data_IF_342783857010
#
_entry.id   IF_342783857010
#
_cell.length_a   1.000
_cell.length_b   1.000
_cell.length_c   1.000
_cell.angle_alpha   90.00
_cell.angle_beta   90.00
_cell.angle_gamma   90.00
#
_symmetry.space_group_name_H-M   'P 1'
#
loop_
_entity.id
_entity.type
_entity.pdbx_description
1 polymer ?
#
# COMPACT_ATOMS: atom_id res chain seq x y z
N UNK A 1 -2.49 5.53 25.53
CA UNK A 1 -2.10 5.77 24.18
C UNK A 1 -0.58 4.71 24.53
N UNK A 2 -1.09 3.58 23.66
CA UNK A 2 -0.17 2.74 23.82
C UNK A 2 -0.03 1.63 21.95
N UNK A 3 0.81 2.37 21.50
CA UNK A 3 1.43 1.97 20.64
C UNK A 3 2.17 1.20 20.18
N UNK A 4 3.15 0.47 19.50
CA UNK A 4 4.01 -0.38 19.63
C UNK A 4 5.67 0.00 20.20
N UNK A 5 5.98 -0.47 21.40
CA UNK A 5 7.23 0.14 21.48
C UNK A 5 8.27 -1.14 21.72
N UNK A 6 9.68 -1.01 21.50
CA UNK A 6 10.48 -1.94 21.44
C UNK A 6 11.70 -2.30 22.76
N UNK A 7 10.98 -2.16 23.64
CA UNK A 7 11.92 -2.05 24.62
C UNK A 7 12.31 -3.30 25.44
N UNK A 8 11.80 -4.45 24.44
CA UNK A 8 12.83 -5.90 24.33
C UNK A 8 13.83 -6.01 23.67
N UNK A 9 13.84 -5.16 22.95
CA UNK A 9 15.16 -4.90 21.56
C UNK A 9 15.97 -4.18 22.32
N UNK A 10 15.91 -2.89 23.77
CA UNK A 10 17.13 -1.90 23.75
C UNK A 10 18.77 -2.93 23.38
N UNK A 11 19.37 -3.66 24.01
CA UNK A 11 20.22 -4.71 23.48
C UNK A 11 20.91 -4.23 22.40
N UNK A 12 19.91 -4.49 21.27
CA UNK A 12 20.44 -4.76 20.05
C UNK A 12 20.06 -3.00 19.20
N UNK A 13 19.46 -2.04 19.82
CA UNK A 13 19.63 -0.52 19.52
C UNK A 13 21.16 -0.31 19.60
N UNK A 14 22.03 0.19 18.66
CA UNK A 14 23.09 1.04 18.74
C UNK A 14 22.78 2.51 18.60
N UNK A 15 23.18 2.76 19.94
CA UNK A 15 23.35 4.46 20.22
C UNK A 15 24.39 5.24 20.45
N UNK A 16 24.58 6.17 19.34
CA UNK A 16 25.79 6.75 19.27
C UNK A 16 26.32 7.68 20.77
N UNK A 17 27.31 7.54 21.12
CA UNK A 17 28.19 8.21 22.30
C UNK A 17 27.41 9.61 22.04
N UNK A 18 26.62 9.90 23.51
CA UNK A 18 25.87 11.86 23.47
C UNK A 18 24.73 11.72 23.23
N UNK A 19 23.83 10.73 22.89
CA UNK A 19 22.22 10.45 22.56
C UNK A 19 21.80 9.88 23.49
N UNK A 20 21.03 10.44 23.75
CA UNK A 20 19.86 9.41 24.69
C UNK A 20 18.63 8.92 24.22
N UNK A 21 18.11 7.70 24.45
CA UNK A 21 17.19 7.26 23.65
C UNK A 21 16.14 7.60 24.90
N UNK A 22 15.00 8.51 24.29
CA UNK A 22 14.00 7.98 25.13
C UNK A 22 12.72 7.81 24.60
N UNK A 23 12.31 6.25 25.29
CA UNK A 23 11.16 5.48 25.14
C UNK A 23 10.23 6.49 25.50
N UNK A 24 9.01 6.32 24.70
CA UNK A 24 7.20 7.22 24.92
C UNK A 24 6.79 6.15 26.06
N UNK A 25 5.41 6.46 25.75
CA UNK A 25 4.73 5.15 26.69
C UNK A 25 3.79 4.82 25.77
N UNK A 26 3.67 3.22 26.25
CA UNK A 26 3.32 2.55 25.11
C UNK A 26 3.36 0.73 24.96
N UNK A 27 2.99 -0.36 24.05
CA UNK A 27 3.30 -1.65 24.21
C UNK A 27 5.01 -1.69 23.50
N UNK A 28 5.52 -1.88 25.04
CA UNK A 28 7.22 -1.72 24.96
C UNK A 28 7.73 -3.05 24.32
N UNK A 29 6.90 -4.26 24.30
CA UNK A 29 7.61 -5.45 25.02
C UNK A 29 6.63 -6.57 24.51
N UNK A 30 6.27 -6.21 23.40
CA UNK A 30 5.46 -7.47 21.99
C UNK A 30 6.32 -7.57 20.88
N UNK A 31 6.45 -8.39 20.78
CA UNK A 31 7.20 -8.50 19.21
C UNK A 31 5.96 -7.97 17.67
N UNK A 32 6.40 -7.01 17.14
CA UNK A 32 5.52 -6.91 16.07
C UNK A 32 5.72 -7.85 15.11
N UNK A 33 6.52 -8.64 15.03
CA UNK A 33 5.76 -10.34 14.40
C UNK A 33 5.63 -10.04 12.71
N UNK A 34 7.30 -9.16 12.46
CA UNK A 34 7.38 -9.04 11.10
C UNK A 34 7.74 -10.30 10.29
N UNK A 35 7.31 -10.00 9.01
CA UNK A 35 7.62 -11.41 8.09
C UNK A 35 8.91 -12.12 7.78
N UNK A 36 9.92 -10.97 8.13
CA UNK A 36 11.31 -11.51 7.63
C UNK A 36 11.77 -10.09 7.80
N UNK A 37 12.59 -10.34 9.23
CA UNK A 37 12.76 -8.55 9.88
C UNK A 37 14.85 -8.49 9.40
N UNK A 38 14.96 -9.53 9.22
CA UNK A 38 16.38 -9.44 8.72
C UNK A 38 17.12 -10.10 7.11
N UNK A 39 15.92 -10.11 6.22
CA UNK A 39 15.96 -10.45 4.92
C UNK A 39 16.29 -11.72 4.94
N UNK A 40 16.65 -12.40 3.59
CA UNK A 40 16.81 -13.87 3.37
C UNK A 40 18.82 -13.68 3.74
N UNK A 41 19.45 -12.33 3.65
CA UNK A 41 20.78 -12.81 3.98
C UNK A 41 21.26 -12.81 5.72
N UNK A 42 20.09 -12.58 6.57
CA UNK A 42 20.60 -12.56 7.96
C UNK A 42 20.41 -11.38 8.81
N UNK A 43 20.91 -10.68 7.62
CA UNK A 43 21.16 -9.19 8.61
C UNK A 43 20.47 -8.07 8.52
N UNK A 44 19.63 -7.58 9.86
CA UNK A 44 19.07 -6.68 9.65
C UNK A 44 19.31 -5.10 9.49
N UNK A 45 18.81 -4.14 8.92
CA UNK A 45 18.80 -3.26 8.28
C UNK A 45 19.23 -3.19 6.91
N UNK A 46 19.08 -4.29 6.27
CA UNK A 46 19.62 -4.26 4.51
C UNK A 46 18.65 -4.22 3.61
N UNK A 47 18.56 -3.83 2.46
CA UNK A 47 17.55 -3.62 1.45
C UNK A 47 17.06 -4.65 1.07
N UNK A 48 17.32 -6.09 1.51
CA UNK A 48 16.54 -7.33 1.60
C UNK A 48 15.36 -7.88 2.60
N UNK A 49 15.57 -6.96 3.96
CA UNK A 49 14.53 -6.51 4.62
C UNK A 49 13.21 -6.85 4.51
N UNK A 50 12.45 -7.73 5.11
CA UNK A 50 11.08 -7.53 4.82
C UNK A 50 9.89 -6.96 6.29
N UNK A 51 9.89 -5.77 6.81
CA UNK A 51 9.00 -5.47 7.69
C UNK A 51 7.95 -5.11 7.68
N UNK A 52 7.19 -6.07 6.80
CA UNK A 52 5.64 -6.27 6.54
C UNK A 52 5.69 -6.88 7.85
N UNK A 53 4.42 -6.56 8.58
CA UNK A 53 3.48 -7.48 9.73
C UNK A 53 2.97 -8.44 9.24
N UNK A 54 3.25 -9.29 10.03
CA UNK A 54 2.05 -10.88 10.27
C UNK A 54 0.85 -10.64 10.28
N UNK A 55 -0.25 -11.56 9.71
CA UNK A 55 -1.59 -11.22 10.62
C UNK A 55 -1.58 -11.42 11.99
N UNK A 56 -2.43 -10.89 12.70
CA UNK A 56 -2.17 -11.01 14.05
C UNK A 56 -1.49 -10.15 14.98
N UNK A 57 -0.37 -9.65 14.27
CA UNK A 57 0.54 -8.73 14.77
C UNK A 57 0.27 -7.95 16.33
N UNK A 58 0.22 -7.35 17.31
CA UNK A 58 0.36 -6.52 18.14
C UNK A 58 0.11 -5.32 17.61
N UNK A 59 0.57 -5.29 16.57
CA UNK A 59 0.93 -3.50 16.11
C UNK A 59 -0.42 -3.33 15.31
N UNK A 60 -0.57 -3.85 14.27
CA UNK A 60 -1.58 -3.63 13.37
C UNK A 60 -3.23 -2.94 14.63
N UNK A 61 -3.60 -2.19 13.78
CA UNK A 61 -4.29 -1.05 14.43
C UNK A 61 -4.13 -0.27 14.98
N UNK A 62 -3.03 0.10 15.66
CA UNK A 62 -2.65 0.53 16.90
C UNK A 62 -2.00 2.20 17.08
N UNK A 63 -1.95 2.06 15.47
CA UNK A 63 -1.12 3.59 15.28
C UNK A 63 -1.96 4.56 15.61
N UNK A 64 -1.43 6.21 14.72
CA UNK A 64 -2.23 7.15 15.01
C UNK A 64 -2.39 7.90 13.71
N UNK A 65 -3.22 7.95 13.49
CA UNK A 65 -3.50 8.16 11.62
C UNK A 65 -3.38 10.30 11.68
N UNK A 66 -3.19 10.19 12.70
CA UNK A 66 -3.13 11.92 13.10
C UNK A 66 -1.71 12.62 12.50
N UNK A 67 -0.91 11.42 12.85
CA UNK A 67 0.86 11.58 12.53
C UNK A 67 1.11 11.15 10.81
N UNK A 68 0.37 10.74 10.56
CA UNK A 68 0.17 10.38 9.34
C UNK A 68 0.43 11.60 8.13
N UNK A 69 1.28 11.65 7.41
CA UNK A 69 1.32 12.91 6.54
C UNK A 69 0.20 13.19 5.59
N UNK A 70 -0.11 14.53 5.40
CA UNK A 70 -1.35 14.79 4.77
C UNK A 70 -0.33 14.10 3.04
N UNK A 71 -1.79 13.32 1.91
CA UNK A 71 -1.15 13.66 0.78
C UNK A 71 -1.26 15.19 -0.12
N UNK A 72 0.10 15.87 0.22
CA UNK A 72 0.31 17.22 0.01
C UNK A 72 0.43 17.35 -2.13
N UNK A 73 0.41 16.11 -2.78
CA UNK A 73 0.98 15.87 -3.71
C UNK A 73 -0.25 15.25 -4.49
N UNK A 74 -1.12 14.59 -4.18
CA UNK A 74 -1.87 13.22 -5.05
C UNK A 74 -1.46 12.35 -5.67
N UNK A 75 -0.30 11.49 -4.74
CA UNK A 75 0.02 10.68 -4.51
C UNK A 75 -0.69 9.25 -5.53
N UNK A 76 -2.13 9.06 -5.08
CA UNK A 76 -2.61 7.60 -5.74
C UNK A 76 -3.41 8.96 -6.95
N UNK A 77 -3.53 9.29 -7.31
CA UNK A 77 -4.25 10.28 -8.74
C UNK A 77 -5.68 10.35 -8.47
N UNK A 78 -6.63 10.37 -7.20
CA UNK A 78 -8.00 10.76 -7.37
C UNK A 78 -8.13 12.06 -6.79
N UNK A 79 -7.03 13.07 -6.93
CA UNK A 79 -7.44 14.36 -6.98
C UNK A 79 -7.58 15.24 -5.75
N UNK A 80 -7.78 14.05 -4.28
CA UNK A 80 -7.65 14.42 -3.09
C UNK A 80 -6.50 14.49 -2.56
N UNK A 81 -5.70 15.90 -1.83
CA UNK A 81 -4.69 16.66 -1.59
C UNK A 81 -4.79 16.43 -0.08
N UNK A 82 -6.38 16.61 0.49
CA UNK A 82 -6.50 16.88 1.88
C UNK A 82 -6.89 15.97 2.72
N UNK A 83 -6.44 14.90 2.45
CA UNK A 83 -6.63 13.46 2.73
C UNK A 83 -5.00 13.21 3.45
N UNK A 84 -4.82 12.03 4.25
CA UNK A 84 -3.51 11.27 4.85
C UNK A 84 -3.18 10.57 3.69
N UNK A 85 -1.75 10.48 3.38
CA UNK A 85 -0.69 9.70 2.58
C UNK A 85 -2.22 8.04 2.16
N UNK A 86 -2.32 7.86 1.07
CA UNK A 86 -3.46 7.33 0.64
C UNK A 86 -2.25 5.86 0.96
N UNK A 87 -1.46 5.70 0.08
CA UNK A 87 -0.62 4.59 -0.49
C UNK A 87 0.62 4.29 0.77
N UNK A 88 0.88 3.49 0.98
CA UNK A 88 2.63 3.14 1.61
C UNK A 88 3.76 2.82 0.98
N UNK A 89 4.61 2.57 1.19
CA UNK A 89 5.66 2.77 0.40
C UNK A 89 6.18 1.55 -0.92
N UNK A 90 5.23 0.86 -0.71
CA UNK A 90 4.82 -0.05 -2.00
C UNK A 90 3.33 -0.03 -3.41
N UNK A 91 3.12 1.32 -2.44
CA UNK A 91 1.50 1.75 -3.75
C UNK A 91 0.71 0.92 -2.74
N UNK A 92 0.11 0.20 -1.90
CA UNK A 92 -0.82 -0.06 -1.35
C UNK A 92 -1.29 0.88 -0.58
N UNK A 93 -2.82 1.07 -0.45
CA UNK A 93 -3.86 1.50 0.56
C UNK A 93 -3.34 1.46 2.02
N UNK A 94 -3.25 2.44 2.78
CA UNK A 94 -2.25 2.24 4.21
C UNK A 94 -3.91 2.15 4.74
N UNK A 95 -5.43 2.95 4.20
CA UNK A 95 -6.70 2.96 5.59
C UNK A 95 -7.21 2.11 4.90
N UNK A 96 -6.58 0.44 4.76
CA UNK A 96 -7.42 -0.68 5.03
C UNK A 96 -7.58 -1.14 5.97
N UNK A 97 -9.06 -1.47 6.56
CA UNK A 97 -9.90 -1.84 7.77
C UNK A 97 -9.52 -3.83 7.90
N UNK A 98 -8.90 -3.95 8.49
CA UNK A 98 -8.68 -5.58 9.06
C UNK A 98 -10.16 -5.60 9.87
N UNK A 99 -11.55 -5.88 9.39
CA UNK A 99 -12.57 -6.33 10.00
C UNK A 99 -12.25 -7.15 11.76
N UNK A 100 -11.58 -7.90 11.38
CA UNK A 100 -10.93 -8.87 12.37
C UNK A 100 -10.09 -8.39 13.65
N UNK A 101 -9.96 -7.45 13.69
CA UNK A 101 -8.79 -6.45 14.40
C UNK A 101 -9.48 -5.50 14.96
N UNK A 102 -9.53 -5.13 15.91
CA UNK A 102 -9.71 -4.29 17.10
C UNK A 102 -9.21 -2.81 16.98
N UNK A 103 -9.56 -1.69 16.06
CA UNK A 103 -9.05 -0.61 16.23
C UNK A 103 -9.15 0.44 17.29
N UNK A 104 -7.92 0.16 17.52
CA UNK A 104 -7.21 0.71 19.21
C UNK A 104 -6.34 1.88 19.25
N UNK A 105 -5.87 2.15 18.30
CA UNK A 105 -4.97 3.61 18.33
C UNK A 105 -6.36 4.53 18.22
N UNK A 106 -5.42 6.13 17.61
CA UNK A 106 -5.81 7.61 17.37
C UNK A 106 -6.09 7.86 16.06
N UNK A 107 -7.39 8.42 16.31
CA UNK A 107 -7.95 8.53 14.57
C UNK A 107 -9.27 8.91 14.49
N UNK A 108 -9.37 8.63 13.03
CA UNK A 108 -10.82 8.08 12.51
C UNK A 108 -10.32 7.09 11.82
N UNK A 109 -11.12 5.64 12.14
CA UNK A 109 -10.81 4.44 10.96
C UNK A 109 -11.01 4.53 10.13
N UNK A 110 -10.78 3.76 9.49
CA UNK A 110 -10.01 2.70 10.20
C UNK A 110 -8.74 2.98 10.14
N UNK A 111 -8.30 3.11 11.70
CA UNK A 111 -7.06 3.15 12.33
C UNK A 111 -5.83 2.77 11.64
N UNK A 112 -4.69 3.29 11.57
CA UNK A 112 -3.19 2.69 10.48
C UNK A 112 -2.10 2.37 11.56
N UNK A 113 -1.09 1.50 11.59
CA UNK A 113 0.30 1.64 11.88
C UNK A 113 1.47 3.12 11.73
N UNK A 114 2.14 3.40 12.24
CA UNK A 114 2.94 4.26 11.81
C UNK A 114 4.12 3.24 11.19
N UNK A 115 3.93 2.60 9.88
CA UNK A 115 4.25 1.46 9.24
C UNK A 115 4.24 1.89 7.49
N UNK A 116 5.14 1.09 6.73
CA UNK A 116 4.97 1.13 5.43
C UNK A 116 4.41 0.37 4.74
N UNK A 117 3.82 -0.50 5.25
CA UNK A 117 3.34 -1.87 4.89
C UNK A 117 2.34 -2.89 6.01
N UNK A 118 1.25 -2.28 5.46
CA UNK A 118 0.30 -3.32 6.69
C UNK A 118 -0.19 -4.14 5.78
N UNK A 119 -0.32 -4.21 4.77
CA UNK A 119 -0.93 -5.14 3.54
C UNK A 119 -1.01 -6.54 4.17
N UNK A 120 -1.70 -7.36 4.29
CA UNK A 120 -1.90 -8.52 4.89
C UNK A 120 -2.27 -9.74 4.17
N UNK A 121 -1.28 -10.36 2.59
CA UNK A 121 -2.00 -11.15 1.71
C UNK A 121 -2.88 -12.43 2.29
N UNK A 122 -2.63 -12.51 3.18
CA UNK A 122 -2.76 -13.86 3.62
C UNK A 122 -4.55 -13.55 4.63
N UNK A 123 -4.45 -12.54 5.21
CA UNK A 123 -5.96 -11.63 5.57
C UNK A 123 -6.98 -11.66 4.82
N UNK A 124 -8.26 -11.47 4.75
CA UNK A 124 -9.72 -11.35 4.11
C UNK A 124 -10.08 -10.12 5.06
N UNK A 125 -9.97 -8.91 4.62
CA UNK A 125 -10.42 -7.64 4.89
C UNK A 125 -11.57 -7.33 4.68
N UNK A 126 -12.40 -8.00 4.13
CA UNK A 126 -13.67 -7.85 3.86
C UNK A 126 -15.08 -8.96 4.20
N UNK A 127 -14.47 -10.14 4.25
CA UNK A 127 -14.91 -11.50 4.60
C UNK A 127 -15.55 -12.16 4.01
N UNK A 128 -15.41 -12.31 2.64
CA UNK A 128 -16.20 -12.19 1.46
C UNK A 128 -15.50 -13.76 1.12
N UNK A 129 -14.72 -14.30 2.17
CA UNK A 129 -14.22 -15.85 2.28
C UNK A 129 -12.81 -15.50 1.33
N UNK A 130 -12.34 -14.62 1.04
CA UNK A 130 -11.10 -15.09 -0.17
C UNK A 130 -9.65 -14.18 0.71
N UNK A 131 -8.22 -14.40 0.03
CA UNK A 131 -7.36 -13.91 0.89
C UNK A 131 -6.94 -12.82 0.03
N UNK A 132 -6.67 -11.64 0.70
CA UNK A 132 -6.58 -10.40 -0.09
C UNK A 132 -5.38 -10.12 -0.97
N UNK A 133 -4.47 -11.41 -1.05
CA UNK A 133 -3.70 -11.23 -2.20
C UNK A 133 -4.46 -12.01 -3.20
N UNK A 134 -5.11 -12.70 -3.69
CA UNK A 134 -5.99 -13.22 -4.24
C UNK A 134 -7.37 -12.61 -4.94
N UNK A 135 -7.47 -11.47 -4.11
CA UNK A 135 -9.20 -10.74 -4.36
C UNK A 135 -8.87 -9.64 -4.80
N UNK A 136 -9.65 -9.94 -5.78
CA UNK A 136 -9.48 -8.48 -7.06
C UNK A 136 -10.63 -7.41 -6.46
N UNK A 137 -11.06 -7.35 -5.12
CA UNK A 137 -11.53 -6.25 -4.46
C UNK A 137 -11.35 -6.59 -3.10
N UNK A 138 -10.08 -6.34 -2.30
CA UNK A 138 -10.04 -6.70 -1.08
C UNK A 138 -10.39 -5.91 0.15
N UNK A 139 -11.16 -4.90 -0.18
CA UNK A 139 -12.01 -3.97 0.46
C UNK A 139 -13.23 -4.07 0.19
N UNK A 140 -14.03 -4.65 -0.73
CA UNK A 140 -14.92 -4.77 -1.20
C UNK A 140 -16.01 -6.41 -1.68
N UNK A 141 -16.46 -6.57 -0.61
CA UNK A 141 -16.69 -8.00 -0.67
C UNK A 141 -17.85 -8.64 -2.18
N UNK A 142 -16.68 -9.48 -2.57
CA UNK A 142 -17.34 -9.79 -3.88
C UNK A 142 -16.83 -11.71 -3.98
N UNK A 143 -17.54 -12.30 -3.26
CA UNK A 143 -16.64 -13.43 -3.37
C UNK A 143 -16.49 -14.49 -4.68
N UNK A 144 -17.73 -13.95 -5.69
CA UNK A 144 -17.61 -14.49 -6.97
C UNK A 144 -16.60 -13.90 -7.86
N UNK A 145 -15.90 -12.87 -7.51
CA UNK A 145 -14.48 -11.93 -8.52
C UNK A 145 -15.06 -11.85 -9.78
N UNK A 146 -16.47 -10.88 -9.56
CA UNK A 146 -16.75 -10.49 -11.29
C UNK A 146 -15.49 -9.16 -11.78
N UNK A 147 -14.92 -9.30 -12.72
CA UNK A 147 -14.42 -8.22 -13.13
C UNK A 147 -14.37 -8.48 -15.34
N UNK A 148 -15.20 -7.15 -15.66
CA UNK A 148 -15.98 -7.46 -16.77
C UNK A 148 -15.22 -6.89 -17.47
N UNK A 149 -14.09 -5.99 -17.83
CA UNK A 149 -13.15 -5.29 -18.75
C UNK A 149 -11.89 -6.15 -18.46
N UNK A 150 -11.80 -6.46 -17.59
CA UNK A 150 -10.43 -7.74 -17.03
C UNK A 150 -9.20 -6.72 -16.66
N UNK A 151 -9.16 -5.59 -16.08
CA UNK A 151 -8.01 -5.07 -15.79
C UNK A 151 -7.98 -5.27 -14.35
N UNK A 152 -8.32 -6.16 -13.68
CA UNK A 152 -7.81 -7.14 -12.46
C UNK A 152 -8.57 -6.59 -11.12
N UNK A 153 -9.26 -5.30 -11.39
CA UNK A 153 -9.67 -4.75 -10.54
C UNK A 153 -11.36 -5.21 -10.33
N UNK A 154 -12.05 -5.60 -9.47
CA UNK A 154 -13.03 -6.04 -9.60
C UNK A 154 -14.52 -5.24 -9.77
N UNK A 155 -15.50 -5.67 -10.23
CA UNK A 155 -17.02 -4.80 -10.56
C UNK A 155 -17.78 -4.23 -9.45
N UNK A 156 -17.02 -4.79 -7.89
CA UNK A 156 -17.44 -4.37 -6.99
C UNK A 156 -17.00 -3.12 -6.48
N UNK A 157 -15.55 -3.00 -6.38
CA UNK A 157 -14.59 -1.77 -5.95
C UNK A 157 -14.27 -1.05 -7.75
N UNK A 158 -13.97 -1.04 -8.88
CA UNK A 158 -13.90 -0.50 -9.90
C UNK A 158 -14.96 0.84 -10.30
N UNK A 159 -14.02 1.89 -10.07
CA UNK A 159 -14.60 3.33 -10.50
C UNK A 159 -14.45 3.44 -12.06
N UNK A 160 -13.80 2.67 -13.04
CA UNK A 160 -13.72 3.00 -14.31
C UNK A 160 -14.36 1.42 -15.15
N UNK A 161 -15.31 0.95 -15.33
CA UNK A 161 -16.17 -0.13 -15.46
C UNK A 161 -15.55 -0.70 -17.02
N UNK A 162 -14.91 0.04 -17.77
CA UNK A 162 -15.04 -0.08 -19.55
C UNK A 162 -13.34 0.48 -19.16
N UNK A 163 -12.68 -0.21 -18.52
CA UNK A 163 -11.08 0.20 -18.94
C UNK A 163 -10.80 -0.20 -20.51
N UNK A 164 -9.88 0.28 -21.14
CA UNK A 164 -9.06 -0.76 -22.47
C UNK A 164 -8.66 -1.80 -22.15
N UNK A 165 -8.51 -2.94 -22.73
CA UNK A 165 -7.81 -4.32 -22.99
C UNK A 165 -6.32 -3.70 -22.54
N UNK A 166 -5.65 -3.80 -21.56
CA UNK A 166 -3.78 -3.98 -21.23
C UNK A 166 -3.33 -2.42 -20.97
N UNK A 167 -4.48 -1.61 -21.08
CA UNK A 167 -3.83 -0.24 -20.28
C UNK A 167 -3.65 -0.52 -18.56
N UNK A 168 -2.24 0.18 -18.30
CA UNK A 168 -2.60 0.25 -16.53
C UNK A 168 -3.53 1.28 -15.57
N UNK A 169 -3.73 0.36 -14.82
CA UNK A 169 -4.95 0.90 -14.13
C UNK A 169 -4.15 1.00 -12.94
N UNK A 170 -4.76 1.98 -12.15
CA UNK A 170 -4.48 2.58 -10.62
C UNK A 170 -5.88 1.31 -10.00
N UNK A 171 -5.62 1.41 -8.25
CA UNK A 171 -6.10 0.69 -7.30
C UNK A 171 -7.36 0.34 -7.49
N UNK A 172 -8.33 1.68 -7.99
CA UNK A 172 -9.91 1.94 -8.40
C UNK A 172 -10.34 1.34 -9.99
N UNK A 173 -9.21 0.33 -10.74
CA UNK A 173 -9.57 0.66 -12.09
C UNK A 173 -9.34 1.38 -12.88
N UNK A 174 -9.20 2.53 -12.53
CA UNK A 174 -8.83 3.69 -13.68
C UNK A 174 -7.60 3.87 -14.14
N UNK A 175 -7.83 4.21 -15.65
CA UNK A 175 -6.22 4.48 -16.72
C UNK A 175 -5.80 5.46 -15.97
N UNK A 176 -4.29 5.18 -15.70
CA UNK A 176 -2.67 5.65 -14.90
C UNK A 176 -2.70 6.05 -16.60
N UNK A 177 -2.08 7.89 -16.55
CA UNK A 177 -1.79 8.47 -17.18
C UNK A 177 -0.20 8.30 -17.01
N UNK A 178 0.33 7.15 -17.76
CA UNK A 178 1.73 7.85 -17.68
C UNK A 178 2.19 8.45 -18.88
N UNK A 179 2.85 9.58 -17.95
CA UNK A 179 3.46 10.60 -18.82
C UNK A 179 4.35 9.57 -20.04
N UNK A 180 4.33 10.44 -21.63
CA UNK A 180 4.91 9.64 -22.44
C UNK A 180 4.69 8.32 -23.01
N UNK A 181 3.45 7.75 -22.97
CA UNK A 181 2.42 6.70 -23.09
C UNK A 181 1.83 7.48 -24.16
N UNK A 182 1.97 7.60 -25.57
CA UNK A 182 1.18 7.88 -26.57
C UNK A 182 0.66 6.92 -26.97
N UNK A 183 0.28 5.45 -27.22
CA UNK A 183 -0.02 4.95 -27.21
C UNK A 183 -1.26 4.11 -26.47
N UNK A 184 -1.16 4.52 -25.64
CA UNK A 184 -1.86 4.13 -24.32
C UNK A 184 -1.75 2.49 -23.71
N UNK A 185 -0.77 2.07 -24.04
CA UNK A 185 -0.13 0.24 -23.90
C UNK A 185 0.56 -0.07 -22.53
N UNK A 186 0.54 1.38 -21.59
CA UNK A 186 1.02 0.85 -20.16
C UNK A 186 2.10 0.74 -20.15
N UNK A 187 3.01 1.04 -21.35
CA UNK A 187 4.47 1.11 -21.02
C UNK A 187 5.32 2.32 -21.48
N UNK A 188 5.95 2.54 -21.68
CA UNK A 188 7.17 3.84 -22.32
C UNK A 188 8.40 2.74 -23.24
N UNK A 189 8.05 3.08 -24.24
CA UNK A 189 8.88 2.20 -24.79
C UNK A 189 9.28 2.73 -26.85
N UNK A 190 9.10 2.61 -27.50
CA UNK A 190 9.51 2.57 -29.07
C UNK A 190 8.75 3.02 -29.66
N UNK A 191 7.50 2.23 -29.34
CA UNK A 191 6.66 2.42 -30.00
C UNK A 191 5.55 3.74 -29.94
N UNK A 192 5.67 3.83 -28.35
CA UNK A 192 5.33 5.43 -28.25
C UNK A 192 6.11 6.71 -28.22
N UNK A 193 7.60 6.28 -28.73
CA UNK A 193 7.94 7.67 -29.80
C UNK A 193 7.44 7.70 -31.31
N UNK A 194 7.09 6.14 -31.77
CA UNK A 194 6.58 6.49 -33.24
C UNK A 194 5.75 7.08 -33.22
N UNK A 195 4.18 6.70 -32.27
CA UNK A 195 3.47 7.42 -31.73
C UNK A 195 3.53 8.79 -31.67
N UNK A 196 4.36 9.38 -31.25
CA UNK A 196 4.99 10.71 -30.58
C UNK A 196 4.84 11.37 -32.09
N UNK A 197 5.89 10.49 -33.00
CA UNK A 197 6.43 10.89 -34.77
C UNK A 197 5.15 11.20 -35.04
N UNK A 198 4.37 9.92 -34.92
CA UNK A 198 3.35 10.38 -36.23
C UNK A 198 2.66 11.43 -35.59
N UNK A 199 2.17 12.22 -34.77
CA UNK A 199 1.33 13.07 -34.16
C UNK A 199 2.29 14.12 -34.52
N UNK A 200 3.59 14.82 -34.31
CA UNK A 200 4.00 15.64 -34.75
C UNK A 200 4.28 16.01 -36.12
N UNK A 201 4.54 15.00 -36.92
CA UNK A 201 4.64 14.77 -38.34
C UNK A 201 3.15 14.68 -39.19
N UNK A 202 2.36 14.11 -38.72
CA UNK A 202 1.08 13.94 -39.35
C UNK A 202 1.05 12.42 -40.54
N UNK A 203 2.10 11.53 -40.30
CA UNK A 203 2.73 10.52 -41.09
C UNK A 203 2.67 9.50 -40.13
N UNK A 204 1.97 8.51 -40.69
CA UNK A 204 1.95 7.00 -40.31
C UNK A 204 3.10 6.58 -40.33
N UNK A 205 4.11 5.90 -39.05
CA UNK A 205 5.03 5.72 -39.01
C UNK A 205 4.90 4.20 -39.11
N UNK A 206 5.26 2.97 -39.91
CA UNK A 206 5.11 1.71 -40.14
C UNK A 206 6.31 0.84 -39.98
#
# INVERSE_FOLDING_TARGET
VESCDVRGGQAAVYIRSGCTLTWGTGNIDADPRFVQAAGPDGIVGTVDDNLRLLGGSPCIDRGDNWLTPADTTDLDGDGDTTEPTPLDLAGVARFMDDPDTPDTGNGTPPIVDIGAYEYDLAGDYDGDGLANGVDNCPAAANPNQEDADGDGVGNACDACPDTLPGHLVDLTGCTVIVPCDFDGDGDVDQEDFGHMQECLTGVAVN
#
